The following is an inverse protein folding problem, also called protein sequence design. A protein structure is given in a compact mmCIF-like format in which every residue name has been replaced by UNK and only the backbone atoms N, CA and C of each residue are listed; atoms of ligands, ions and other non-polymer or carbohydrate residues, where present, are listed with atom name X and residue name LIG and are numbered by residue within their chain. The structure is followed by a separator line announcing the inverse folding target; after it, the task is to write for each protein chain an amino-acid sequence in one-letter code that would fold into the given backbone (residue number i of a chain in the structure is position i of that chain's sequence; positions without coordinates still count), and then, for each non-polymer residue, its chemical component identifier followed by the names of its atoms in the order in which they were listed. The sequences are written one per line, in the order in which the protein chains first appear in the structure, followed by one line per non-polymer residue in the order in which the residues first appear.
data_IF_068130178110
#
_entry.id   IF_068130178110
#
_cell.length_a   1.000
_cell.length_b   1.000
_cell.length_c   1.000
_cell.angle_alpha   90.00
_cell.angle_beta   90.00
_cell.angle_gamma   90.00
#
_symmetry.space_group_name_H-M   'P 1'
#
loop_
_entity.id
_entity.type
_entity.pdbx_description
1 polymer ?
#
# COMPACT_ATOMS: atom_id res chain seq x y z
N UNK A 1 17.65 0.30 -31.42
CA UNK A 1 17.39 0.57 -29.51
C UNK A 1 15.96 0.26 -29.51
N UNK A 2 16.02 -0.39 -28.04
CA UNK A 2 14.53 -0.92 -28.55
C UNK A 2 14.11 0.08 -27.12
N UNK A 3 12.96 1.20 -27.24
CA UNK A 3 12.25 1.92 -26.82
C UNK A 3 11.39 0.95 -25.60
N UNK A 4 12.17 1.45 -24.37
CA UNK A 4 11.09 0.69 -23.05
C UNK A 4 9.63 1.74 -23.15
N UNK A 5 9.06 0.86 -23.17
CA UNK A 5 7.25 1.26 -23.72
C UNK A 5 6.32 1.65 -22.47
N UNK A 6 6.55 1.26 -21.16
CA UNK A 6 5.93 1.43 -20.32
C UNK A 6 6.70 2.28 -18.81
N UNK A 7 6.23 3.22 -18.60
CA UNK A 7 6.38 4.22 -17.25
C UNK A 7 5.77 3.63 -16.26
N UNK A 8 4.49 2.87 -16.70
CA UNK A 8 3.93 3.00 -15.65
C UNK A 8 4.50 1.90 -14.44
N UNK A 9 5.13 1.05 -14.65
CA UNK A 9 5.87 0.14 -13.86
C UNK A 9 6.84 0.74 -12.53
N UNK A 10 6.59 2.24 -12.91
CA UNK A 10 7.69 2.82 -11.86
C UNK A 10 7.23 3.43 -10.31
N UNK A 11 5.81 3.65 -10.39
CA UNK A 11 4.94 3.54 -9.07
C UNK A 11 3.95 3.03 -9.27
N UNK A 12 4.15 1.37 -8.62
CA UNK A 12 2.97 0.59 -8.31
C UNK A 12 2.04 1.82 -7.14
N UNK A 13 0.74 1.40 -7.51
CA UNK A 13 -0.44 1.96 -6.31
C UNK A 13 -0.31 0.86 -4.89
N UNK A 14 -0.90 -0.68 -6.04
CA UNK A 14 -1.28 -1.02 -5.31
C UNK A 14 -1.14 -2.93 -5.67
N UNK A 15 -0.80 -2.95 -6.69
CA UNK A 15 -0.44 -4.15 -7.14
C UNK A 15 0.75 -4.72 -7.33
N UNK A 16 1.76 -5.70 -6.92
CA UNK A 16 3.00 -6.48 -6.67
C UNK A 16 3.55 -7.15 -8.31
N UNK A 17 3.62 -6.48 -9.23
CA UNK A 17 3.79 -6.99 -10.28
C UNK A 17 4.96 -8.18 -10.49
N UNK A 18 5.60 -9.12 -11.29
CA UNK A 18 6.48 -9.59 -11.13
C UNK A 18 7.48 -9.23 -11.52
N UNK A 19 8.76 -9.06 -11.18
CA UNK A 19 9.90 -8.61 -11.39
C UNK A 19 10.46 -6.77 -10.77
N UNK A 20 9.34 -7.04 -9.76
CA UNK A 20 9.60 -5.57 -8.76
C UNK A 20 10.16 -6.01 -7.38
N UNK A 21 10.64 -5.17 -6.95
CA UNK A 21 12.10 -5.67 -6.32
C UNK A 21 11.10 -4.68 -4.78
N UNK A 22 10.74 -5.52 -4.31
CA UNK A 22 10.41 -5.09 -2.54
C UNK A 22 11.52 -4.30 -1.59
N UNK A 23 11.60 -3.19 -1.72
CA UNK A 23 12.58 -2.34 -1.15
C UNK A 23 12.31 -1.92 0.11
N UNK A 24 13.01 -1.66 1.05
CA UNK A 24 12.86 -0.35 2.42
C UNK A 24 11.44 0.81 1.81
N UNK A 25 12.15 1.32 0.78
CA UNK A 25 11.21 2.53 1.01
C UNK A 25 10.01 2.17 -0.30
N UNK A 26 9.56 0.93 -0.67
CA UNK A 26 8.49 0.61 -1.26
C UNK A 26 6.92 0.29 -0.02
N UNK A 27 6.01 1.59 0.11
CA UNK A 27 4.86 0.66 0.55
C UNK A 27 3.93 0.70 -0.46
N UNK A 28 3.06 -0.47 -0.36
CA UNK A 28 2.16 -0.75 -1.09
C UNK A 28 1.00 -0.43 0.28
N UNK A 29 0.01 0.49 -0.83
CA UNK A 29 -1.15 0.42 0.27
C UNK A 29 -2.33 0.02 -0.28
N UNK A 30 -3.25 -0.45 0.19
CA UNK A 30 -4.16 -0.78 -0.43
C UNK A 30 -5.42 -0.25 -1.06
N UNK A 31 -6.83 -0.48 -1.50
CA UNK A 31 -7.77 0.49 -2.01
C UNK A 31 -7.99 0.44 -0.96
N UNK A 32 -9.14 1.74 -0.67
CA UNK A 32 -10.35 1.74 -0.04
C UNK A 32 -11.71 0.78 0.01
N UNK A 33 -11.94 0.93 -1.18
CA UNK A 33 -12.99 -0.52 -1.62
C UNK A 33 -13.11 -1.14 -2.91
N UNK A 34 -13.77 -1.84 -3.08
CA UNK A 34 -12.90 -3.03 -4.83
C UNK A 34 -13.18 -2.00 -6.13
N UNK A 35 -14.33 -0.88 -5.95
CA UNK A 35 -15.00 0.25 -6.70
C UNK A 35 -13.91 1.69 -6.32
N UNK A 36 -13.04 1.53 -5.20
CA UNK A 36 -12.61 2.76 -5.14
C UNK A 36 -11.32 2.62 -5.19
N UNK A 37 -10.29 3.57 -5.94
CA UNK A 37 -8.95 3.12 -5.85
C UNK A 37 -8.51 4.29 -5.04
N UNK A 38 -9.12 5.08 -4.02
CA UNK A 38 -8.35 5.59 -3.09
C UNK A 38 -7.41 4.81 -2.03
N UNK A 39 -6.65 5.31 -1.45
CA UNK A 39 -5.89 4.75 -0.68
C UNK A 39 -6.74 3.98 0.77
N UNK A 40 -6.24 2.90 0.38
CA UNK A 40 -7.93 1.97 1.46
C UNK A 40 -6.21 1.93 3.24
N UNK A 41 -6.82 0.92 3.88
CA UNK A 41 -6.76 1.12 5.50
C UNK A 41 -5.16 -0.10 5.56
N UNK A 42 -5.41 -0.53 4.41
CA UNK A 42 -3.82 -1.79 4.69
C UNK A 42 -2.66 -0.58 3.90
N UNK A 43 -1.82 -1.36 4.45
CA UNK A 43 -0.67 -1.00 3.99
C UNK A 43 0.36 -2.50 4.23
N UNK A 44 1.69 -3.14 2.93
CA UNK A 44 2.29 -3.50 3.36
C UNK A 44 3.83 -2.84 3.01
N UNK A 45 4.87 -3.72 3.68
CA UNK A 45 6.21 -2.90 3.34
C UNK A 45 7.41 -3.82 3.94
N UNK A 46 8.51 -3.77 3.82
CA UNK A 46 9.69 -4.56 4.00
C UNK A 46 9.58 -3.50 5.74
N UNK A 47 10.61 -4.17 6.53
CA UNK A 47 10.75 -3.99 7.61
C UNK A 47 11.85 -4.29 8.08
N UNK A 48 13.09 -3.66 8.51
CA UNK A 48 14.24 -4.05 8.73
C UNK A 48 13.92 -3.55 10.34
N UNK A 49 14.56 -5.14 11.09
CA UNK A 49 14.90 -5.03 12.39
C UNK A 49 16.08 -4.44 12.89
N UNK A 50 16.15 -4.40 14.04
CA UNK A 50 17.52 -3.36 14.87
C UNK A 50 18.94 -4.17 14.96
N UNK A 51 18.64 -5.91 14.27
CA UNK A 51 19.56 -6.53 13.67
C UNK A 51 19.45 -6.60 12.20
N UNK A 52 18.92 -6.44 11.58
CA UNK A 52 19.38 -5.72 10.06
C UNK A 52 18.57 -6.92 9.15
N UNK A 53 17.55 -7.96 10.23
CA UNK A 53 16.92 -8.82 9.41
C UNK A 53 15.92 -8.06 8.41
N UNK A 54 15.33 -8.66 7.85
CA UNK A 54 14.13 -8.46 6.44
C UNK A 54 12.97 -8.99 6.93
N UNK A 55 11.87 -8.64 7.31
CA UNK A 55 10.26 -8.95 7.58
C UNK A 55 9.43 -8.12 6.80
N UNK A 56 8.73 -9.00 6.33
CA UNK A 56 7.76 -8.31 5.58
C UNK A 56 6.42 -7.77 7.13
N UNK A 57 5.91 -6.94 6.80
CA UNK A 57 4.58 -6.14 7.88
C UNK A 57 3.50 -5.76 6.99
N UNK A 58 2.26 -6.76 7.17
CA UNK A 58 1.24 -5.89 7.37
C UNK A 58 0.74 -5.24 8.48
N UNK A 59 0.29 -3.72 7.93
CA UNK A 59 -0.20 -2.89 8.86
C UNK A 59 -1.89 -2.74 8.32
N UNK A 60 -2.70 -2.42 9.67
CA UNK A 60 -3.84 -1.62 9.20
C UNK A 60 -4.02 -0.35 10.03
N UNK A 61 -3.91 0.41 9.20
CA UNK A 61 -4.69 1.95 10.14
C UNK A 61 -5.80 1.97 10.39
N UNK A 62 -5.63 2.33 11.91
CA UNK A 62 -7.52 2.60 12.31
C UNK A 62 -7.66 4.14 11.80
N UNK A 63 -8.38 3.88 11.22
CA UNK A 63 -9.31 4.95 11.02
C UNK A 63 -10.46 5.55 12.64
N UNK A 64 -10.25 6.42 12.82
CA UNK A 64 -10.83 7.54 14.14
C UNK A 64 -12.24 6.80 13.91
N UNK A 65 -12.51 5.76 14.23
CA UNK A 65 -14.05 5.15 14.04
C UNK A 65 -15.02 6.18 14.44
N UNK A 66 -14.85 7.46 13.42
CA UNK A 66 -15.93 8.21 13.13
C UNK A 66 -17.57 8.01 13.07
N UNK A 67 -17.89 7.06 14.76
CA UNK A 67 -19.32 7.48 14.69
C UNK A 67 -20.02 8.87 14.53
N UNK A 68 -19.96 9.21 13.16
CA UNK A 68 -21.17 10.32 13.37
C UNK A 68 -22.14 9.84 12.31
N UNK A 69 -23.40 9.54 12.90
CA UNK A 69 -24.90 9.57 12.23
C UNK A 69 -25.81 9.76 13.21
N UNK A 70 -25.93 10.98 13.63
CA UNK A 70 -27.02 11.88 13.94
C UNK A 70 -27.85 11.97 14.62
N UNK A 71 -28.05 13.17 15.53
CA UNK A 71 -29.38 13.17 16.19
C UNK A 71 -30.26 14.06 15.52
N UNK A 72 -31.62 13.76 15.49
CA UNK A 72 -32.71 13.95 14.55
C UNK A 72 -33.51 12.90 14.32
N UNK A 73 -34.36 12.24 15.56
CA UNK A 73 -35.82 12.37 15.34
C UNK A 73 -36.11 12.37 16.48
#
# INVERSE_FOLDING_TARGET
MPTSLWESCKNPTDTFLSGMKMDENLILTSWQADDDPQRGPYTFKLDQDQQGEDHYVVSKKSLPHGKNQMPGW
#
